data_IF_458648594510
#
_entry.id   IF_458648594510
#
_cell.length_a   1.000
_cell.length_b   1.000
_cell.length_c   1.000
_cell.angle_alpha   90.00
_cell.angle_beta   90.00
_cell.angle_gamma   90.00
#
_symmetry.space_group_name_H-M   'P 1'
#
loop_
_entity.id
_entity.type
_entity.pdbx_description
1 polymer ?
#
# COMPACT_ATOMS: atom_id res chain seq x y z
N UNK A 1 29.82 -9.25 -18.80
CA UNK A 1 29.39 -8.23 -18.07
C UNK A 1 27.86 -7.58 -18.81
N UNK A 2 28.03 -6.38 -19.56
CA UNK A 2 26.92 -5.98 -19.99
C UNK A 2 25.87 -6.41 -20.64
N UNK A 3 26.07 -8.00 -21.30
CA UNK A 3 24.86 -8.61 -21.54
C UNK A 3 24.18 -9.30 -20.05
N UNK A 4 24.94 -9.77 -19.19
CA UNK A 4 24.21 -10.13 -17.65
C UNK A 4 23.74 -8.76 -17.21
N UNK A 5 24.08 -7.78 -17.24
CA UNK A 5 23.37 -6.78 -16.73
C UNK A 5 21.53 -6.75 -17.28
N UNK A 6 22.06 -6.44 -18.75
CA UNK A 6 20.56 -6.34 -19.28
C UNK A 6 19.78 -7.78 -19.21
N UNK A 7 20.38 -8.78 -18.85
CA UNK A 7 19.20 -9.99 -19.16
C UNK A 7 18.95 -10.02 -17.63
N UNK A 8 19.57 -9.77 -16.52
CA UNK A 8 19.12 -9.21 -15.30
C UNK A 8 18.05 -7.91 -14.76
N UNK A 9 18.08 -7.24 -15.96
CA UNK A 9 17.05 -6.51 -15.56
C UNK A 9 15.65 -6.77 -16.42
N UNK A 10 16.04 -7.34 -17.65
CA UNK A 10 14.43 -8.14 -18.07
C UNK A 10 14.16 -9.32 -17.34
N UNK A 11 15.14 -9.61 -16.46
CA UNK A 11 14.58 -10.81 -15.54
C UNK A 11 13.76 -9.95 -14.62
N UNK A 12 13.98 -8.90 -13.68
CA UNK A 12 13.61 -7.77 -12.73
C UNK A 12 12.17 -7.58 -13.28
N UNK A 13 11.98 -7.16 -14.46
CA UNK A 13 11.16 -6.18 -14.87
C UNK A 13 9.81 -7.84 -14.89
N UNK A 14 10.02 -9.08 -15.35
CA UNK A 14 9.36 -10.36 -15.49
C UNK A 14 8.53 -10.05 -14.44
N UNK A 15 10.01 -9.76 -12.94
CA UNK A 15 9.41 -10.63 -11.59
C UNK A 15 8.65 -9.36 -11.03
N UNK A 16 8.66 -7.50 -11.80
CA UNK A 16 7.34 -7.08 -10.86
C UNK A 16 6.40 -7.73 -11.52
N UNK A 17 6.35 -7.96 -13.09
CA UNK A 17 5.24 -7.97 -13.21
C UNK A 17 4.37 -9.18 -12.73
N UNK A 18 4.86 -10.38 -12.39
CA UNK A 18 4.23 -11.46 -11.74
C UNK A 18 4.21 -10.79 -10.48
N UNK A 19 4.49 -10.09 -9.33
CA UNK A 19 4.26 -9.64 -8.10
C UNK A 19 3.16 -8.79 -8.72
N UNK A 20 2.99 -7.86 -9.61
CA UNK A 20 2.10 -6.62 -9.85
C UNK A 20 0.49 -7.41 -9.82
N UNK A 21 0.34 -8.40 -10.55
CA UNK A 21 -0.72 -9.77 -10.67
C UNK A 21 -1.23 -10.50 -9.45
N UNK A 22 0.13 -10.42 -8.52
CA UNK A 22 -0.27 -11.32 -6.88
C UNK A 22 -0.85 -9.70 -6.36
N UNK A 23 -0.13 -9.07 -6.69
CA UNK A 23 -0.17 -7.98 -5.01
C UNK A 23 -1.70 -7.46 -5.35
N UNK A 24 -2.59 -7.16 -6.51
CA UNK A 24 -3.84 -7.14 -6.91
C UNK A 24 -4.68 -7.79 -6.42
N UNK A 25 -4.39 -9.21 -6.17
CA UNK A 25 -5.03 -10.59 -5.98
C UNK A 25 -4.90 -10.39 -3.99
N UNK A 26 -4.35 -9.18 -3.21
CA UNK A 26 -4.38 -9.47 -1.83
C UNK A 26 -5.60 -9.10 -1.48
N UNK A 27 -5.83 -10.24 0.43
CA UNK A 27 -6.91 -10.02 0.73
C UNK A 27 -7.13 -8.67 1.26
N UNK A 28 -6.28 -7.20 1.50
CA UNK A 28 -6.12 -5.94 1.97
C UNK A 28 -7.03 -5.24 1.26
N UNK A 29 -7.08 -5.62 -0.41
CA UNK A 29 -8.06 -4.84 -1.07
C UNK A 29 -9.00 -5.66 -1.23
N UNK A 30 -9.97 -6.19 -0.01
CA UNK A 30 -11.67 -6.60 -0.23
C UNK A 30 -11.97 -5.92 1.16
N UNK A 31 -12.84 -5.52 1.88
CA UNK A 31 -13.19 -4.96 2.53
C UNK A 31 -13.49 -6.52 3.93
N UNK A 32 -13.20 -7.57 3.65
CA UNK A 32 -13.75 -8.80 4.61
C UNK A 32 -12.40 -9.21 5.09
N UNK A 33 -11.27 -8.26 4.93
CA UNK A 33 -9.95 -8.72 5.38
C UNK A 33 -9.78 -8.56 6.81
N UNK A 34 -9.13 -9.43 7.69
CA UNK A 34 -9.42 -9.52 9.28
C UNK A 34 -8.36 -9.03 9.86
N UNK A 35 -7.03 -9.25 8.94
CA UNK A 35 -5.85 -9.38 9.71
C UNK A 35 -4.81 -8.06 8.94
N UNK A 36 -5.86 -7.18 8.42
CA UNK A 36 -5.37 -6.12 7.37
C UNK A 36 -3.74 -5.81 7.40
N UNK A 37 -3.75 -5.20 8.89
CA UNK A 37 -1.99 -4.47 9.06
C UNK A 37 -0.91 -6.02 8.62
N UNK A 38 -1.21 -6.60 9.41
CA UNK A 38 -0.26 -8.18 9.14
C UNK A 38 0.20 -8.47 7.58
N UNK A 39 -1.18 -8.32 6.33
CA UNK A 39 -0.74 -8.21 5.39
C UNK A 39 -0.28 -7.06 4.56
N UNK A 40 -0.79 -5.92 5.33
CA UNK A 40 -0.39 -4.92 4.47
C UNK A 40 1.42 -4.73 5.18
N UNK A 41 1.73 -4.78 6.40
CA UNK A 41 3.34 -5.12 6.94
C UNK A 41 4.08 -6.15 5.90
N UNK A 42 3.57 -7.65 5.65
CA UNK A 42 4.37 -8.22 4.76
C UNK A 42 4.29 -7.80 3.22
N UNK A 43 3.13 -7.10 2.63
CA UNK A 43 3.12 -6.72 0.75
C UNK A 43 4.54 -5.47 1.29
N UNK A 44 4.75 -4.90 2.54
CA UNK A 44 5.59 -3.67 2.88
C UNK A 44 6.86 -4.59 2.65
N UNK A 45 6.94 -5.13 3.22
CA UNK A 45 8.40 -5.93 3.43
C UNK A 45 8.76 -6.58 1.99
N UNK A 46 8.09 -6.95 1.26
CA UNK A 46 7.90 -7.87 0.10
C UNK A 46 8.14 -6.76 -1.60
N UNK A 47 7.48 -5.54 -0.98
CA UNK A 47 8.13 -4.00 -1.92
C UNK A 47 9.17 -3.49 -1.50
N UNK A 48 9.83 -3.80 -0.51
CA UNK A 48 11.63 -3.21 0.37
C UNK A 48 12.30 -3.96 -0.06
N UNK A 49 12.25 -5.35 -0.39
CA UNK A 49 13.01 -6.39 -0.97
C UNK A 49 13.25 -6.44 -2.42
N UNK A 50 12.08 -5.75 -3.18
CA UNK A 50 11.86 -5.67 -4.69
C UNK A 50 13.04 -4.05 -4.89
N UNK A 51 12.38 -2.63 -3.94
CA UNK A 51 12.82 -1.88 -4.18
C UNK A 51 14.82 -2.17 -3.93
N UNK A 52 14.94 -2.68 -3.04
CA UNK A 52 16.41 -3.06 -2.76
C UNK A 52 17.13 -3.28 -4.08
N UNK A 53 16.69 -4.55 -4.77
CA UNK A 53 17.07 -5.41 -6.11
C UNK A 53 17.11 -4.51 -6.82
N UNK A 54 16.10 -3.49 -7.30
CA UNK A 54 16.03 -2.39 -8.19
C UNK A 54 17.32 -1.38 -7.69
N UNK A 55 17.57 -0.89 -6.90
CA UNK A 55 18.70 -0.16 -6.11
C UNK A 55 20.04 -0.43 -6.81
N UNK A 56 20.34 -2.21 -6.60
CA UNK A 56 21.57 -2.65 -7.04
C UNK A 56 21.61 -2.99 -7.92
N UNK A 57 20.89 -3.14 -9.24
CA UNK A 57 20.64 -3.21 -10.51
C UNK A 57 21.03 -2.20 -10.50
N UNK A 58 20.62 -0.70 -10.55
CA UNK A 58 20.87 0.28 -11.03
C UNK A 58 22.23 1.13 -10.81
N UNK A 59 22.73 0.64 -9.59
CA UNK A 59 24.41 1.08 -9.32
C UNK A 59 25.09 -0.31 -10.00
N UNK A 60 24.67 -1.50 -10.64
CA UNK A 60 25.53 -2.44 -11.30
C UNK A 60 25.58 -1.73 -12.59
N UNK A 61 24.41 -1.48 -12.68
CA UNK A 61 24.09 -0.76 -14.58
C UNK A 61 24.79 0.24 -14.71
N UNK A 62 25.42 1.49 -13.73
CA UNK A 62 25.72 2.67 -13.45
C UNK A 62 27.39 2.60 -13.77
N UNK A 63 28.01 1.44 -13.26
CA UNK A 63 29.30 1.13 -13.61
C UNK A 63 29.74 0.71 -14.88
N UNK A 64 28.74 0.98 -15.51
CA UNK A 64 28.96 0.27 -17.30
C UNK A 64 28.21 1.24 -17.93
N UNK A 65 27.31 2.29 -17.79
CA UNK A 65 26.92 3.16 -18.18
C UNK A 65 25.70 2.51 -19.10
N UNK A 66 25.23 1.36 -18.44
CA UNK A 66 24.05 0.88 -18.84
C UNK A 66 22.83 1.73 -18.43
N UNK A 67 22.16 1.93 -19.43
CA UNK A 67 20.51 2.43 -19.10
C UNK A 67 19.81 2.00 -18.23
N UNK A 68 19.11 1.93 -17.28
CA UNK A 68 18.33 0.98 -16.83
C UNK A 68 16.73 1.82 -17.20
N UNK A 69 15.83 0.95 -17.54
CA UNK A 69 14.17 1.68 -17.48
C UNK A 69 13.75 1.93 -16.64
N UNK A 70 12.82 2.63 -16.50
CA UNK A 70 12.30 3.26 -15.11
C UNK A 70 10.70 2.14 -14.95
N UNK A 71 11.30 1.28 -13.75
CA UNK A 71 10.27 0.27 -13.36
C UNK A 71 8.78 0.60 -13.06
N UNK A 72 7.93 1.57 -13.59
CA UNK A 72 6.77 2.18 -13.19
C UNK A 72 5.23 1.46 -12.29
N UNK A 73 5.78 -0.24 -12.59
CA UNK A 73 5.17 -1.01 -11.98
C UNK A 73 4.90 -0.57 -10.41
N UNK A 74 6.52 -1.07 -10.14
CA UNK A 74 7.16 -0.86 -8.48
C UNK A 74 6.54 0.55 -7.73
N UNK A 75 6.68 1.73 -8.56
CA UNK A 75 6.33 2.37 -8.29
C UNK A 75 5.02 2.75 -7.97
N UNK A 76 4.14 2.18 -8.63
CA UNK A 76 2.51 1.94 -8.56
C UNK A 76 2.07 1.62 -7.59
N UNK A 77 2.97 -0.09 -7.07
CA UNK A 77 2.39 -1.10 -6.16
C UNK A 77 2.81 -0.30 -4.72
N UNK A 78 4.05 0.53 -4.65
CA UNK A 78 4.50 1.40 -3.77
C UNK A 78 3.55 2.31 -3.03
N UNK A 79 2.75 3.51 -4.24
CA UNK A 79 1.56 4.02 -4.04
C UNK A 79 0.22 3.58 -3.85
N UNK A 80 0.26 2.59 -4.38
CA UNK A 80 -1.28 2.28 -4.17
C UNK A 80 -1.26 1.30 -2.34
N UNK A 81 -0.05 0.57 -2.04
CA UNK A 81 0.18 0.29 -1.24
C UNK A 81 -0.19 1.25 0.16
N UNK A 82 0.46 2.51 0.31
CA UNK A 82 0.52 3.57 1.13
C UNK A 82 -0.92 4.00 1.32
N UNK A 83 -1.64 4.06 0.13
CA UNK A 83 -3.41 4.86 -0.08
C UNK A 83 -4.00 3.57 0.49
N UNK A 84 -3.52 2.52 0.58
CA UNK A 84 -4.60 1.40 0.81
C UNK A 84 -4.42 1.22 2.70
N UNK A 85 -2.96 1.86 3.05
CA UNK A 85 -2.94 2.14 4.55
C UNK A 85 -3.54 3.12 4.79
N UNK A 86 -3.66 3.84 4.51
CA UNK A 86 -4.45 5.59 4.74
C UNK A 86 -5.93 5.03 4.48
N UNK A 87 -6.46 4.60 3.78
CA UNK A 87 -7.95 3.69 3.55
C UNK A 87 -8.08 2.96 5.13
N UNK A 88 -7.31 1.85 4.96
CA UNK A 88 -7.73 1.30 6.14
C UNK A 88 -7.79 2.09 7.58
N UNK A 89 -7.20 2.71 7.98
CA UNK A 89 -6.73 3.38 9.40
C UNK A 89 -7.98 4.64 9.12
N UNK A 90 -8.46 5.10 8.22
CA UNK A 90 -9.74 5.68 8.13
C UNK A 90 -11.10 4.83 8.74
N UNK A 91 -10.80 3.50 7.70
CA UNK A 91 -12.03 2.60 8.38
C UNK A 91 -12.41 1.76 9.53
N UNK A 92 -10.79 1.90 10.40
CA UNK A 92 -10.85 1.59 11.76
C UNK A 92 -11.27 3.08 12.75
N UNK A 93 -10.65 4.10 12.66
CA UNK A 93 -11.28 5.52 13.67
C UNK A 93 -12.67 5.32 12.87
N UNK A 94 -13.84 5.65 11.76
CA UNK A 94 -14.68 5.32 11.68
C UNK A 94 -15.36 3.94 12.87
N UNK A 95 -14.78 3.11 12.73
CA UNK A 95 -15.77 2.05 13.26
C UNK A 95 -15.33 2.46 14.64
N UNK A 96 -14.24 2.79 14.93
CA UNK A 96 -13.80 2.76 16.23
C UNK A 96 -14.60 3.75 17.00
N UNK A 97 -15.29 5.22 16.73
CA UNK A 97 -15.99 6.17 16.96
C UNK A 97 -17.61 5.42 16.96
N UNK A 98 -17.90 4.59 15.56
CA UNK A 98 -18.83 4.16 15.72
C UNK A 98 -19.54 3.44 17.29
N UNK A 99 -18.55 2.55 16.94
CA UNK A 99 -18.42 1.70 18.59
C UNK A 99 -18.32 2.29 20.11
N UNK A 100 -17.18 3.77 19.91
CA UNK A 100 -17.56 4.81 20.81
C UNK A 100 -19.04 5.39 21.27
N UNK A 101 -19.65 5.77 20.12
CA UNK A 101 -21.26 6.13 20.57
C UNK A 101 -21.95 4.97 20.76
N UNK A 102 -22.03 4.10 20.73
CA UNK A 102 -23.13 2.71 20.53
C UNK A 102 -22.71 2.67 22.40
N UNK A 103 -21.74 3.02 22.73
CA UNK A 103 -21.62 2.85 24.51
C UNK A 103 -21.62 4.36 25.65
N UNK A 104 -21.75 5.14 24.50
CA UNK A 104 -22.03 6.27 25.26
C UNK A 104 -24.01 6.73 25.80
N UNK A 105 -23.80 6.53 27.16
CA UNK A 105 -25.13 7.32 27.92
C UNK A 105 -26.22 8.21 27.09
N UNK A 106 -27.05 7.95 26.96
CA UNK A 106 -28.35 8.82 26.89
C UNK A 106 -27.95 9.85 27.33
N UNK A 107 -27.77 10.48 28.31
CA UNK A 107 -27.83 11.82 28.67
C UNK A 107 -26.48 12.45 28.49
N UNK A 108 -25.45 11.75 27.68
CA UNK A 108 -24.56 12.60 27.34
C UNK A 108 -24.15 12.31 25.66
N UNK A 109 -25.36 11.69 24.91
CA UNK A 109 -25.73 11.57 23.43
C UNK A 109 -25.39 13.35 22.77
N UNK A 110 -24.21 13.35 22.13
CA UNK A 110 -24.59 14.61 21.78
C UNK A 110 -24.96 14.19 19.63
N UNK A 111 -26.07 14.23 19.21
CA UNK A 111 -26.39 13.68 18.08
C UNK A 111 -25.75 14.85 16.84
N UNK A 112 -25.93 16.22 17.36
CA UNK A 112 -25.45 17.23 16.32
C UNK A 112 -23.72 16.71 16.66
N UNK A 113 -22.84 16.64 17.69
CA UNK A 113 -21.63 16.76 17.32
C UNK A 113 -21.05 15.56 16.74
N UNK A 114 -22.28 13.79 16.80
CA UNK A 114 -21.92 12.81 16.14
C UNK A 114 -21.95 13.26 14.78
N UNK A 115 -23.01 13.62 14.11
CA UNK A 115 -23.35 14.19 12.30
C UNK A 115 -21.94 15.15 12.07
N UNK A 116 -22.01 16.06 12.62
CA UNK A 116 -19.82 16.77 12.44
C UNK A 116 -19.51 15.74 12.53
N UNK A 117 -19.24 14.62 13.16
CA UNK A 117 -17.96 13.98 13.13
C UNK A 117 -18.53 12.83 11.61
N UNK A 118 -19.33 12.76 11.42
CA UNK A 118 -19.49 12.20 9.92
C UNK A 118 -19.60 12.59 9.01
N UNK A 119 -19.74 13.56 8.87
CA UNK A 119 -19.86 14.91 7.77
C UNK A 119 -17.97 15.15 7.80
N UNK A 120 -16.88 15.00 8.64
CA UNK A 120 -15.50 15.03 8.64
C UNK A 120 -15.17 14.14 7.81
N UNK A 121 -15.79 12.93 8.59
CA UNK A 121 -15.14 11.24 7.48
C UNK A 121 -15.76 10.85 6.35
N UNK A 122 -16.38 11.62 6.06
CA UNK A 122 -17.28 11.80 4.48
C UNK A 122 -16.36 12.68 3.56
N UNK A 123 -15.45 13.48 4.63
CA UNK A 123 -14.94 14.97 3.35
C UNK A 123 -13.60 14.20 3.31
N UNK A 124 -13.38 13.47 4.71
CA UNK A 124 -11.60 12.94 4.63
C UNK A 124 -11.17 11.84 3.58
N UNK A 125 -12.18 10.84 3.04
CA UNK A 125 -12.36 9.81 2.78
C UNK A 125 -12.03 10.08 0.72
N UNK A 126 -12.74 11.31 0.67
CA UNK A 126 -12.94 11.87 -0.93
C UNK A 126 -11.76 12.68 -1.23
#
# INVERSE_FOLDING_TARGET
EVSRIRSRISAFDTTIGLYREAFRRYSCFKFDCKNVYSVLDEADKELRMLERQMSDIQESASLFEVTVPEFKQLKQCRRELRMLKQLWDYVYIVRSSIEGWKTTPWRKIDVENMDIECKKFAKEIR
#
